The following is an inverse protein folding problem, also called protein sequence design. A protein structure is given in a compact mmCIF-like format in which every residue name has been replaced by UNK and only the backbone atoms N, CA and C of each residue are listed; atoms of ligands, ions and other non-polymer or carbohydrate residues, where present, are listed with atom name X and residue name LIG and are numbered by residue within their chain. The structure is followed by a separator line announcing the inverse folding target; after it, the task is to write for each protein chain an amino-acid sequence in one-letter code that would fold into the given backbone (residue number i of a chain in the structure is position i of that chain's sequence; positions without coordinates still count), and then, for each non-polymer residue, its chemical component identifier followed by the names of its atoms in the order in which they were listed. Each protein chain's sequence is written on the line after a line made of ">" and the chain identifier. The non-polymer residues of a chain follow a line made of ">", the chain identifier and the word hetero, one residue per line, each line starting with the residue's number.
data_IF_300017683162
#
_entry.id   IF_300017683162
#
_cell.length_a   1.000
_cell.length_b   1.000
_cell.length_c   1.000
_cell.angle_alpha   90.00
_cell.angle_beta   90.00
_cell.angle_gamma   90.00
#
_symmetry.space_group_name_H-M   'P 1'
#
loop_
_entity.id
_entity.type
_entity.pdbx_description
1 polymer ?
#
# COMPACT_ATOMS: atom_id res chain seq x y z
N UNK A 1 -13.69 3.45 5.03
CA UNK A 1 -13.11 1.80 4.62
C UNK A 1 -12.71 1.71 6.19
N UNK A 2 -12.53 0.59 6.33
CA UNK A 2 -12.08 -0.32 7.80
C UNK A 2 -10.59 -0.37 7.82
N UNK A 3 -10.30 0.46 7.97
CA UNK A 3 -8.54 0.28 8.30
C UNK A 3 -8.00 -0.33 9.28
N UNK A 4 -9.21 -0.53 10.38
CA UNK A 4 -8.61 -0.59 11.73
C UNK A 4 -9.24 -2.85 11.66
N UNK A 5 -9.36 -2.98 10.97
CA UNK A 5 -9.79 -5.02 10.68
C UNK A 5 -8.15 -5.09 9.88
N UNK A 6 -7.85 -4.62 8.89
CA UNK A 6 -7.08 -4.95 7.67
C UNK A 6 -5.54 -4.34 7.79
N UNK A 7 -5.16 -3.38 7.95
CA UNK A 7 -3.87 -2.18 8.10
C UNK A 7 -3.90 -1.83 9.47
N UNK A 8 -2.14 -2.07 9.65
CA UNK A 8 -1.93 -1.82 11.26
C UNK A 8 -1.86 -0.60 11.25
N UNK A 9 -2.16 -0.26 12.32
CA UNK A 9 -2.52 1.67 13.18
C UNK A 9 -1.18 2.63 12.73
N UNK A 10 -0.15 2.03 12.79
CA UNK A 10 1.29 2.57 12.38
C UNK A 10 1.09 2.66 10.67
N UNK A 11 0.96 2.28 9.49
CA UNK A 11 1.04 2.01 8.28
C UNK A 11 0.00 3.21 8.27
N UNK A 12 -1.58 2.88 8.55
CA UNK A 12 -2.52 4.50 8.40
C UNK A 12 -1.93 5.65 8.99
N UNK A 13 -0.98 5.86 9.97
CA UNK A 13 -0.93 7.08 10.35
C UNK A 13 0.54 7.45 9.03
N UNK A 14 1.47 6.32 8.73
CA UNK A 14 2.61 7.10 8.05
C UNK A 14 1.94 7.04 6.39
N UNK A 15 0.56 6.54 6.48
CA UNK A 15 -0.26 7.26 5.01
C UNK A 15 -0.54 8.44 5.06
N UNK A 16 -1.29 8.77 6.37
CA UNK A 16 -2.09 10.03 7.16
C UNK A 16 -1.10 10.75 7.22
N UNK A 17 -0.15 10.97 7.36
CA UNK A 17 1.31 11.64 7.51
C UNK A 17 1.47 12.17 6.32
N UNK A 18 1.06 11.81 4.85
CA UNK A 18 1.50 12.02 3.36
C UNK A 18 0.22 13.05 2.96
N UNK A 19 0.97 14.35 3.84
CA UNK A 19 0.32 15.66 3.00
C UNK A 19 1.33 16.98 2.92
N UNK A 20 0.54 17.69 2.08
CA UNK A 20 1.06 19.14 1.83
C UNK A 20 2.54 19.01 1.31
N UNK A 21 3.71 19.61 1.02
CA UNK A 21 5.14 19.35 0.32
C UNK A 21 5.70 18.38 0.69
N UNK A 22 6.01 17.49 -0.03
CA UNK A 22 6.95 16.33 0.79
C UNK A 22 8.40 16.35 -0.01
N UNK A 23 9.07 15.55 0.10
CA UNK A 23 9.76 14.82 1.38
C UNK A 23 10.06 16.32 2.04
N UNK A 24 9.91 16.37 3.31
CA UNK A 24 10.03 17.42 4.48
C UNK A 24 11.95 17.38 4.94
N UNK A 25 12.39 18.40 4.23
CA UNK A 25 14.07 18.20 4.62
C UNK A 25 14.46 19.15 5.46
N UNK A 26 15.09 18.69 6.46
CA UNK A 26 15.75 19.35 7.56
C UNK A 26 16.76 20.64 7.44
N UNK A 27 17.34 21.34 6.58
CA UNK A 27 17.38 22.28 6.00
C UNK A 27 16.59 23.39 5.34
N UNK A 28 15.10 22.92 5.21
CA UNK A 28 14.20 23.72 5.17
C UNK A 28 13.34 24.02 6.66
N UNK A 29 13.22 22.83 7.38
CA UNK A 29 13.05 23.64 9.07
C UNK A 29 13.99 24.18 9.44
N UNK A 30 15.46 24.17 9.36
CA UNK A 30 16.18 25.59 9.33
C UNK A 30 16.07 26.47 8.93
N UNK A 31 15.37 26.78 7.91
CA UNK A 31 16.04 28.30 7.12
C UNK A 31 14.60 28.88 7.09
N UNK A 32 13.51 27.85 7.25
CA UNK A 32 11.80 28.51 7.34
C UNK A 32 10.93 28.19 8.38
N UNK A 33 11.56 27.18 9.72
CA UNK A 33 10.49 27.20 10.11
C UNK A 33 9.29 26.22 10.06
N UNK A 34 8.67 27.02 9.94
CA UNK A 34 6.91 25.91 9.82
C UNK A 34 6.79 25.46 8.26
N UNK A 35 7.34 24.18 8.42
CA UNK A 35 7.11 23.38 6.99
C UNK A 35 6.14 22.16 7.01
N UNK A 36 5.53 21.71 8.18
CA UNK A 36 4.76 21.01 8.51
C UNK A 36 2.99 20.71 8.13
N UNK A 37 2.52 22.08 7.54
CA UNK A 37 1.38 22.10 7.07
C UNK A 37 0.68 21.95 5.71
N UNK A 38 -0.30 21.51 5.41
CA UNK A 38 -1.27 20.90 3.96
C UNK A 38 -0.44 22.36 3.00
N UNK A 39 -1.12 23.29 4.10
CA UNK A 39 -0.88 24.49 2.90
C UNK A 39 0.93 25.07 3.19
N UNK A 40 1.48 25.02 1.93
CA UNK A 40 3.00 25.62 2.39
C UNK A 40 3.02 27.02 2.93
N UNK A 41 3.80 28.24 3.34
CA UNK A 41 4.14 28.86 4.24
C UNK A 41 4.25 29.76 2.66
N UNK A 42 4.50 31.04 2.57
CA UNK A 42 5.43 32.11 1.54
C UNK A 42 6.84 31.67 1.45
N UNK A 43 7.52 31.49 2.56
CA UNK A 43 8.71 31.12 2.99
C UNK A 43 9.21 29.65 2.32
N UNK A 44 8.48 29.09 2.36
CA UNK A 44 8.80 28.12 2.34
C UNK A 44 8.76 27.90 0.64
N UNK A 45 7.25 28.30 -0.04
CA UNK A 45 7.28 28.43 -1.52
C UNK A 45 8.65 29.15 -1.85
N UNK A 46 8.74 30.17 -1.28
CA UNK A 46 9.64 31.25 -1.71
C UNK A 46 11.56 30.83 -1.85
N UNK A 47 11.60 29.24 -1.07
CA UNK A 47 13.01 28.93 -0.94
C UNK A 47 13.07 28.05 -2.27
N UNK A 48 11.56 27.11 -2.05
CA UNK A 48 11.68 25.64 -3.32
C UNK A 48 11.82 27.05 -4.91
N UNK A 49 10.92 27.85 -5.07
CA UNK A 49 11.66 28.60 -6.01
C UNK A 49 12.50 28.96 -6.84
N UNK A 50 13.44 29.68 -5.41
CA UNK A 50 14.95 30.05 -5.50
C UNK A 50 15.56 28.46 -5.96
N UNK A 51 15.46 27.35 -5.53
CA UNK A 51 16.47 26.20 -5.98
C UNK A 51 15.75 25.45 -6.93
N UNK A 52 14.66 26.24 -7.90
CA UNK A 52 14.10 25.42 -8.90
C UNK A 52 13.19 23.77 -9.09
N UNK A 53 12.84 23.86 -7.85
CA UNK A 53 11.90 22.88 -7.38
C UNK A 53 11.04 22.69 -7.44
N UNK A 54 10.26 21.74 -8.80
CA UNK A 54 9.15 21.35 -9.19
C UNK A 54 8.34 20.60 -8.35
N UNK A 55 6.87 20.29 -8.32
CA UNK A 55 6.59 19.08 -7.76
C UNK A 55 5.43 18.04 -8.28
N UNK A 56 5.49 16.97 -7.80
CA UNK A 56 3.91 16.13 -8.93
C UNK A 56 2.87 15.86 -7.74
N UNK A 57 1.69 16.27 -7.74
CA UNK A 57 0.70 16.00 -7.36
C UNK A 57 0.05 14.54 -7.41
N UNK A 58 0.61 13.64 -6.40
CA UNK A 58 0.47 12.35 -5.97
C UNK A 58 -0.81 11.88 -4.92
N UNK A 59 -1.83 10.78 -5.62
CA UNK A 59 -2.75 10.73 -4.98
C UNK A 59 -2.43 9.43 -3.99
N UNK A 60 -3.09 9.14 -3.06
CA UNK A 60 -2.89 7.96 -2.34
C UNK A 60 -4.27 7.17 -2.71
N UNK A 61 -3.97 5.86 -3.51
CA UNK A 61 -5.28 5.66 -3.41
C UNK A 61 -5.85 4.00 -2.87
N UNK A 62 -7.11 3.84 -2.17
CA UNK A 62 -6.98 2.49 -2.03
C UNK A 62 -8.47 1.46 -2.60
N UNK A 63 -7.92 0.78 -2.51
CA UNK A 63 -9.00 -0.20 -3.40
C UNK A 63 -9.26 -1.25 -2.14
N UNK A 64 -10.70 -1.30 -2.36
CA UNK A 64 -11.40 -1.99 -1.05
C UNK A 64 -12.68 -3.31 -2.01
N UNK A 65 -12.27 -4.33 -0.76
CA UNK A 65 -12.96 -5.89 -1.08
C UNK A 65 -14.02 -5.55 -0.12
N UNK A 66 -15.44 -6.70 0.22
CA UNK A 66 -15.50 -7.61 0.86
C UNK A 66 -16.93 -6.68 2.30
N UNK A 67 -17.41 -5.06 1.28
CA UNK A 67 -18.57 -4.16 1.57
C UNK A 67 -19.09 -4.91 2.18
N UNK A 68 -19.76 -3.99 3.25
CA UNK A 68 -20.90 -4.67 4.22
C UNK A 68 -21.27 -3.44 5.06
N UNK A 69 -22.61 -2.96 5.20
CA UNK A 69 -23.55 -2.09 6.01
C UNK A 69 -23.36 -2.20 7.45
N UNK A 70 -22.23 -1.38 8.33
CA UNK A 70 -22.14 -0.79 9.42
C UNK A 70 -22.72 0.23 10.00
N UNK A 71 -23.94 0.04 11.07
CA UNK A 71 -24.57 1.13 11.63
C UNK A 71 -24.88 2.21 10.54
N UNK A 72 -25.98 2.18 9.15
CA UNK A 72 -26.07 2.84 8.03
C UNK A 72 -24.73 3.53 7.11
N UNK A 73 -23.78 3.11 7.37
CA UNK A 73 -22.38 3.42 6.35
C UNK A 73 -21.98 1.88 6.13
N UNK A 74 -21.41 1.96 4.48
CA UNK A 74 -20.98 1.35 3.84
C UNK A 74 -19.49 0.88 4.05
N UNK A 75 -18.64 -0.11 4.52
CA UNK A 75 -17.69 -0.30 5.16
C UNK A 75 -17.21 -1.15 4.44
N UNK A 76 -16.07 -1.19 4.03
CA UNK A 76 -15.23 -1.97 2.63
C UNK A 76 -13.95 -2.26 3.31
N UNK A 77 -12.95 -3.54 3.41
CA UNK A 77 -11.71 -3.93 3.55
C UNK A 77 -10.69 -3.49 2.34
N UNK A 78 -9.75 -2.88 3.11
CA UNK A 78 -8.80 -2.25 1.96
C UNK A 78 -7.79 -3.70 1.68
N UNK A 79 -7.78 -3.99 0.22
CA UNK A 79 -6.82 -5.14 -0.23
C UNK A 79 -5.69 -4.46 -0.84
N UNK A 80 -5.57 -3.42 -1.53
CA UNK A 80 -4.81 -2.45 -1.99
C UNK A 80 -3.99 -0.85 -1.40
N UNK A 81 -2.52 -0.55 -1.29
CA UNK A 81 -2.68 0.57 -1.38
C UNK A 81 -1.85 1.25 -1.81
N UNK A 82 -1.85 2.41 -2.98
CA UNK A 82 -1.10 3.12 -4.33
C UNK A 82 -0.84 4.07 -4.64
N UNK A 83 0.16 4.74 -5.11
CA UNK A 83 0.04 6.22 -5.08
C UNK A 83 0.82 6.14 -6.52
N UNK A 84 -0.60 7.08 -6.75
CA UNK A 84 -0.80 7.55 -8.24
C UNK A 84 -0.30 9.01 -8.43
N UNK A 85 0.50 9.38 -9.48
CA UNK A 85 0.98 10.88 -9.71
C UNK A 85 -0.37 11.38 -10.31
N UNK A 86 -1.27 12.17 -10.52
CA UNK A 86 -1.57 13.02 -11.48
C UNK A 86 -1.07 13.09 -12.94
N UNK A 87 -2.01 13.19 -13.95
CA UNK A 87 -1.75 13.28 -15.34
C UNK A 87 -2.30 13.89 -15.82
N UNK A 88 -2.15 14.47 -17.20
CA UNK A 88 -2.62 15.02 -18.35
C UNK A 88 -2.51 14.21 -19.42
N UNK A 89 -3.36 13.90 -20.26
CA UNK A 89 -3.13 12.94 -21.44
C UNK A 89 -2.16 12.34 -21.61
N UNK A 90 -1.76 11.16 -20.42
CA UNK A 90 -0.84 9.62 -20.01
C UNK A 90 0.06 10.68 -19.74
N UNK A 91 0.70 11.63 -19.14
CA UNK A 91 1.71 11.92 -18.54
C UNK A 91 2.11 12.64 -17.39
N UNK A 92 2.49 12.26 -16.65
CA UNK A 92 3.00 12.85 -15.31
C UNK A 92 2.91 14.37 -15.21
N UNK A 93 2.17 15.16 -14.07
CA UNK A 93 2.14 16.47 -14.36
C UNK A 93 3.25 16.97 -13.26
N UNK A 94 3.80 18.15 -13.77
CA UNK A 94 4.78 18.68 -12.78
C UNK A 94 4.06 20.43 -12.22
N UNK A 95 4.18 20.81 -11.25
CA UNK A 95 3.86 22.01 -10.72
C UNK A 95 5.20 23.09 -10.09
N UNK A 96 5.53 24.65 -10.95
CA UNK A 96 6.59 24.77 -10.12
C UNK A 96 5.65 25.16 -8.58
N UNK A 97 7.10 25.76 -7.86
CA UNK A 97 6.43 25.50 -6.43
C UNK A 97 5.65 26.91 -6.46
N UNK A 98 5.77 28.13 -6.49
CA UNK A 98 4.73 29.40 -7.07
C UNK A 98 3.24 28.63 -7.21
N UNK A 99 2.90 28.00 -8.06
CA UNK A 99 1.76 27.14 -7.95
C UNK A 99 0.78 27.32 -6.57
N UNK A 100 1.84 26.73 -5.97
CA UNK A 100 0.92 26.55 -4.22
C UNK A 100 0.66 27.80 -3.28
N UNK A 101 0.67 28.81 -3.72
CA UNK A 101 0.21 30.31 -3.38
C UNK A 101 -1.50 30.29 -3.78
N UNK A 102 -1.67 30.12 -4.80
CA UNK A 102 -2.73 29.98 -5.16
C UNK A 102 -3.67 28.61 -5.21
N UNK A 103 -2.91 27.39 -5.12
CA UNK A 103 -3.99 26.39 -4.83
C UNK A 103 -3.50 25.35 -3.59
N UNK A 104 -4.96 25.74 -3.27
CA UNK A 104 -5.11 25.52 -1.56
C UNK A 104 -5.34 23.35 -1.60
N UNK A 105 -4.32 23.30 -1.00
CA UNK A 105 -4.15 21.25 -0.97
C UNK A 105 -5.03 21.28 -0.04
N UNK A 106 -5.54 21.43 0.66
CA UNK A 106 -6.73 21.50 1.95
C UNK A 106 -7.59 20.60 1.30
N UNK A 107 -8.63 21.87 0.13
CA UNK A 107 -9.22 21.75 -0.57
C UNK A 107 -9.58 19.89 -1.20
N UNK A 108 -7.96 19.47 -1.73
CA UNK A 108 -8.28 18.48 -2.31
C UNK A 108 -8.53 17.05 -1.45
N UNK A 109 -7.81 17.16 -0.37
CA UNK A 109 -9.31 16.55 1.16
C UNK A 109 -10.30 16.63 1.19
N UNK A 110 -11.09 17.40 0.88
CA UNK A 110 -12.38 17.61 0.88
C UNK A 110 -13.27 17.33 -0.20
N UNK A 111 -12.63 16.97 -1.42
CA UNK A 111 -13.19 16.36 -2.77
C UNK A 111 -13.07 14.35 -2.79
N UNK A 112 -13.99 14.09 -2.77
CA UNK A 112 -14.67 12.92 -2.87
C UNK A 112 -13.78 12.26 -4.49
N UNK A 113 -12.70 12.53 -4.63
CA UNK A 113 -12.24 12.04 -5.65
C UNK A 113 -11.62 10.33 -5.82
N UNK A 114 -12.09 10.04 -7.00
CA UNK A 114 -11.71 8.39 -7.80
C UNK A 114 -11.49 8.46 -8.80
N UNK A 115 -11.30 7.12 -8.93
CA UNK A 115 -10.90 6.43 -9.74
C UNK A 115 -11.93 5.24 -10.38
N UNK A 116 -12.88 5.43 -11.83
CA UNK A 116 -13.05 4.08 -11.91
C UNK A 116 -12.38 3.15 -12.84
N UNK A 117 -12.64 1.89 -12.59
CA UNK A 117 -12.18 0.87 -13.39
C UNK A 117 -10.33 0.77 -13.07
N UNK A 118 -10.21 1.09 -11.68
CA UNK A 118 -8.81 1.21 -11.31
C UNK A 118 -8.43 -0.03 -10.73
N UNK A 119 -7.36 -0.56 -12.10
CA UNK A 119 -6.48 -1.78 -11.37
C UNK A 119 -5.22 -2.03 -10.98
N UNK A 120 -5.50 -1.93 -9.32
CA UNK A 120 -4.12 -1.46 -8.73
C UNK A 120 -2.51 -2.82 -8.93
N UNK A 121 -2.76 -3.67 -10.14
CA UNK A 121 -2.36 -4.60 -10.76
C UNK A 121 -1.78 -4.16 -12.16
N UNK A 122 -2.30 -3.39 -12.61
CA UNK A 122 -1.85 -2.75 -13.61
C UNK A 122 -2.07 -1.06 -13.62
N UNK A 123 -1.36 -0.74 -15.38
CA UNK A 123 -1.73 0.92 -15.20
C UNK A 123 -2.99 1.48 -15.51
N UNK A 124 -3.77 0.33 -15.54
CA UNK A 124 -5.36 0.95 -16.15
C UNK A 124 -6.69 1.54 -15.24
N UNK A 125 -6.90 2.75 -15.61
CA UNK A 125 -8.28 3.07 -15.23
C UNK A 125 -9.44 3.89 -16.49
N UNK A 126 -10.47 3.53 -16.07
CA UNK A 126 -11.24 3.84 -17.38
C UNK A 126 -11.81 5.40 -17.10
N UNK A 127 -12.16 6.13 -15.64
CA UNK A 127 -12.30 7.28 -15.60
C UNK A 127 -11.77 7.96 -14.24
N UNK A 128 -11.30 9.38 -13.62
CA UNK A 128 -11.12 9.61 -13.02
C UNK A 128 -11.74 11.16 -12.53
N UNK A 129 -12.26 11.37 -11.67
CA UNK A 129 -13.76 12.89 -11.03
C UNK A 129 -14.22 12.45 -9.52
N UNK A 130 -14.90 13.18 -9.45
CA UNK A 130 -15.81 12.65 -7.88
C UNK A 130 -16.65 11.54 -8.22
N UNK A 131 -16.64 11.10 -7.46
CA UNK A 131 -17.51 9.92 -6.81
C UNK A 131 -19.17 10.06 -6.84
N UNK A 132 -19.38 11.00 -6.30
CA UNK A 132 -20.53 11.63 -6.17
C UNK A 132 -21.15 11.63 -7.55
N UNK A 133 -20.20 12.43 -8.47
CA UNK A 133 -20.37 12.96 -9.92
C UNK A 133 -20.88 11.55 -10.73
N UNK A 134 -20.29 10.44 -10.25
CA UNK A 134 -19.90 9.58 -11.24
C UNK A 134 -21.65 8.23 -10.62
N UNK A 135 -22.23 8.40 -9.08
CA UNK A 135 -23.31 7.73 -9.03
C UNK A 135 -24.22 8.82 -9.43
N UNK A 136 -24.23 10.03 -9.39
CA UNK A 136 -25.52 10.46 -10.00
C UNK A 136 -25.93 10.35 -11.59
N UNK A 137 -25.11 10.11 -12.13
CA UNK A 137 -25.15 9.26 -13.32
C UNK A 137 -26.14 8.10 -13.58
N UNK A 138 -26.37 7.65 -12.21
CA UNK A 138 -27.31 6.23 -12.69
C UNK A 138 -26.24 5.03 -11.45
N UNK A 139 -26.91 3.81 -11.38
CA UNK A 139 -26.21 2.72 -10.93
C UNK A 139 -24.22 2.56 -11.69
N UNK A 140 -23.15 2.27 -10.47
CA UNK A 140 -21.93 1.89 -11.71
C UNK A 140 -22.18 0.45 -11.90
N UNK A 141 -22.12 0.04 -13.29
CA UNK A 141 -21.39 -1.31 -13.29
C UNK A 141 -20.14 -1.72 -13.52
N UNK A 142 -19.65 -1.20 -12.90
CA UNK A 142 -18.07 -1.36 -12.42
C UNK A 142 -18.06 -1.97 -11.19
N UNK A 143 -17.12 -3.46 -11.05
CA UNK A 143 -17.19 -3.55 -10.12
C UNK A 143 -16.46 -3.34 -8.62
N UNK A 144 -17.14 -3.23 -7.39
CA UNK A 144 -16.58 -2.28 -6.53
C UNK A 144 -15.09 -2.29 -6.12
N UNK A 145 -14.38 -3.42 -6.04
CA UNK A 145 -12.89 -3.38 -5.95
C UNK A 145 -12.25 -2.94 -7.04
N UNK A 146 -12.89 -2.58 -8.35
CA UNK A 146 -12.48 -1.89 -9.08
C UNK A 146 -12.48 -0.24 -9.05
N UNK A 147 -12.66 0.65 -7.51
CA UNK A 147 -13.08 1.57 -7.18
C UNK A 147 -11.71 1.96 -6.83
N UNK A 148 -10.93 2.99 -7.07
CA UNK A 148 -9.73 3.00 -6.28
C UNK A 148 -10.62 4.71 -5.76
N UNK A 149 -10.14 4.70 -4.36
CA UNK A 149 -11.23 5.72 -3.60
C UNK A 149 -9.57 6.59 -3.34
N UNK A 150 -9.30 7.62 -3.62
CA UNK A 150 -8.46 8.69 -3.11
C UNK A 150 -8.62 9.50 -1.74
N UNK A 151 -7.97 8.87 -1.56
CA UNK A 151 -8.41 9.06 0.75
C UNK A 151 -7.05 10.48 1.07
N UNK A 152 -6.15 10.92 0.70
CA UNK A 152 -4.80 11.91 0.55
C UNK A 152 -4.77 12.54 -1.05
N UNK A 153 -4.14 13.46 -1.18
CA UNK A 153 -3.10 13.90 -1.73
C UNK A 153 -2.03 14.80 -1.49
N UNK A 154 -0.90 14.68 -1.68
CA UNK A 154 0.65 15.22 -1.31
C UNK A 154 1.65 16.01 -2.50
N UNK A 155 2.03 16.74 -2.44
CA UNK A 155 3.19 17.53 -3.52
C UNK A 155 4.48 16.96 -3.33
N UNK A 156 4.89 16.33 -4.66
CA UNK A 156 6.10 15.45 -4.33
C UNK A 156 6.87 16.70 -5.07
N UNK A 157 7.94 17.04 -4.46
CA UNK A 157 9.46 17.61 -4.84
C UNK A 157 10.26 16.70 -5.72
N UNK A 158 10.63 17.17 -7.02
CA UNK A 158 11.08 16.45 -8.08
C UNK A 158 12.50 16.10 -7.52
N UNK A 159 13.03 16.82 -6.81
CA UNK A 159 14.85 17.15 -6.45
C UNK A 159 14.75 16.90 -4.18
N UNK A 160 15.65 16.05 -3.93
CA UNK A 160 15.64 16.44 -2.55
C UNK A 160 17.01 15.60 -2.10
N UNK A 161 17.52 15.77 -1.45
CA UNK A 161 18.62 15.11 -0.25
C UNK A 161 18.10 14.18 0.24
N UNK A 162 18.72 13.20 0.08
CA UNK A 162 18.41 11.75 1.15
C UNK A 162 18.57 11.52 2.71
N UNK A 163 19.70 11.98 2.66
CA UNK A 163 20.08 11.88 3.99
C UNK A 163 19.25 13.53 4.80
N UNK A 164 18.48 14.41 4.47
CA UNK A 164 18.28 15.05 5.05
C UNK A 164 16.54 14.99 4.84
N UNK A 165 16.50 14.16 4.52
CA UNK A 165 14.43 13.47 4.98
C UNK A 165 14.33 13.43 6.01
N UNK A 166 13.52 14.15 6.53
CA UNK A 166 12.76 14.01 7.79
C UNK A 166 11.53 12.71 7.83
N UNK A 167 11.96 12.21 8.58
CA UNK A 167 10.54 11.25 8.67
C UNK A 167 9.53 11.13 9.74
N UNK A 168 8.47 10.89 9.84
CA UNK A 168 7.45 10.90 10.70
C UNK A 168 7.88 10.49 12.34
N UNK A 169 7.02 11.02 13.19
CA UNK A 169 7.22 10.53 14.40
C UNK A 169 7.06 8.86 14.62
N UNK A 170 7.60 8.40 14.89
CA UNK A 170 7.80 6.62 14.91
C UNK A 170 7.74 5.81 16.14
N UNK A 171 6.42 4.90 16.40
CA UNK A 171 7.16 4.19 17.68
C UNK A 171 8.36 4.01 18.01
N UNK A 172 8.88 3.69 19.22
CA UNK A 172 10.11 3.57 20.18
C UNK A 172 10.14 2.41 19.27
N UNK A 173 11.13 2.22 18.68
CA UNK A 173 11.83 0.92 17.88
C UNK A 173 13.17 0.96 17.63
N UNK A 174 14.01 -0.15 17.41
CA UNK A 174 15.43 -0.48 17.35
C UNK A 174 15.71 0.51 16.11
N UNK A 175 17.12 1.27 16.04
CA UNK A 175 17.72 1.94 15.48
C UNK A 175 17.78 0.97 13.86
N UNK A 176 17.75 0.22 13.94
CA UNK A 176 17.96 -0.25 12.45
C UNK A 176 16.40 -0.85 11.58
N UNK A 177 15.38 -0.63 12.44
CA UNK A 177 14.18 -0.28 11.82
C UNK A 177 13.84 0.81 11.47
N UNK A 178 14.41 2.06 11.80
CA UNK A 178 14.20 3.72 12.02
C UNK A 178 14.94 3.51 10.85
N UNK A 179 16.53 3.52 10.89
CA UNK A 179 17.19 3.23 9.54
C UNK A 179 16.28 2.93 8.51
N UNK A 180 16.11 1.02 8.54
CA UNK A 180 15.32 0.62 7.02
C UNK A 180 14.09 1.12 6.96
N UNK A 181 13.27 1.80 7.45
CA UNK A 181 12.24 2.38 7.59
C UNK A 181 12.20 3.69 6.75
N UNK A 182 13.10 4.50 7.31
CA UNK A 182 13.76 6.15 6.58
C UNK A 182 13.82 5.47 4.88
N UNK A 183 14.63 4.71 4.78
CA UNK A 183 14.90 3.84 3.47
C UNK A 183 14.52 3.48 2.94
N UNK A 184 13.10 2.75 2.99
CA UNK A 184 11.52 2.50 2.37
C UNK A 184 10.97 3.58 2.35
N UNK A 185 10.96 4.37 2.98
CA UNK A 185 9.82 5.44 2.56
C UNK A 185 10.51 6.30 1.79
N UNK A 186 11.76 6.86 1.45
CA UNK A 186 12.14 7.76 0.93
C UNK A 186 12.37 7.36 -0.55
N UNK A 187 12.90 5.90 -0.66
CA UNK A 187 12.78 5.14 -1.84
C UNK A 187 11.34 4.83 -2.44
N UNK A 188 10.40 4.54 -1.79
CA UNK A 188 9.10 4.31 -1.76
C UNK A 188 8.33 5.38 -2.29
N UNK A 189 7.93 6.54 -1.30
CA UNK A 189 6.82 7.26 -1.33
C UNK A 189 7.61 8.52 -2.41
N UNK A 190 9.35 9.22 -2.05
CA UNK A 190 9.58 10.05 -2.50
C UNK A 190 10.12 10.07 -3.55
N UNK A 191 10.73 8.74 -4.30
CA UNK A 191 11.05 8.56 -5.76
C UNK A 191 9.89 9.04 -6.71
N UNK A 192 10.59 9.98 -7.55
CA UNK A 192 9.86 10.53 -8.75
C UNK A 192 9.12 9.99 -9.38
N UNK A 193 8.12 9.72 -9.98
CA UNK A 193 7.42 9.43 -11.12
C UNK A 193 7.77 9.79 -12.38
N UNK A 194 8.65 8.92 -13.31
CA UNK A 194 8.76 8.93 -14.13
C UNK A 194 7.32 8.56 -15.63
N UNK A 195 6.68 7.85 -15.26
CA UNK A 195 5.72 7.61 -15.89
C UNK A 195 4.20 7.54 -14.59
N UNK A 196 3.46 6.95 -15.56
CA UNK A 196 1.75 7.19 -15.08
C UNK A 196 1.36 6.02 -13.77
N UNK A 197 2.81 4.76 -13.91
CA UNK A 197 2.09 3.94 -13.71
C UNK A 197 1.85 3.98 -11.54
N UNK A 198 1.05 3.45 -11.21
CA UNK A 198 0.55 3.40 -9.83
C UNK A 198 1.53 2.40 -9.23
N UNK A 199 2.57 3.17 -7.80
CA UNK A 199 3.64 2.65 -7.47
C UNK A 199 2.35 1.80 -6.13
N UNK A 200 2.57 -0.16 -5.92
CA UNK A 200 1.92 -0.46 -4.66
C UNK A 200 2.50 0.29 -3.21
N UNK A 201 1.86 0.33 -2.09
CA UNK A 201 2.58 0.45 -1.11
C UNK A 201 2.32 -0.79 -0.17
N UNK A 202 0.71 -1.11 -0.18
CA UNK A 202 0.31 -2.90 0.77
C UNK A 202 -0.36 -3.14 -0.22
N UNK A 203 -0.69 -4.50 -0.08
CA UNK A 203 -1.95 -5.21 -0.27
C UNK A 203 -1.50 -6.24 -1.11
N UNK A 204 -2.46 -7.06 -1.82
CA UNK A 204 -2.43 -7.92 -2.73
C UNK A 204 -0.88 -7.95 -3.87
N UNK A 205 -0.35 -9.03 -4.57
CA UNK A 205 0.64 -8.60 -5.44
C UNK A 205 -0.12 -9.03 -6.94
N UNK A 206 -1.19 -9.61 -6.69
CA UNK A 206 -1.97 -10.34 -7.92
C UNK A 206 -3.64 -10.48 -8.28
N UNK A 207 -4.36 -10.82 -9.34
CA UNK A 207 -5.47 -10.76 -9.36
C UNK A 207 -5.97 -12.18 -8.57
N UNK A 208 -5.33 -13.59 -8.94
CA UNK A 208 -5.84 -14.86 -8.16
C UNK A 208 -5.39 -14.28 -6.82
N UNK A 209 -4.27 -13.96 -6.14
CA UNK A 209 -4.74 -13.53 -4.30
C UNK A 209 -5.56 -12.28 -4.24
N UNK A 210 -6.20 -11.61 -5.00
CA UNK A 210 -7.96 -10.85 -4.97
C UNK A 210 -8.72 -11.54 -4.92
N UNK A 211 -8.81 -12.94 -5.89
CA UNK A 211 -10.17 -13.72 -6.29
C UNK A 211 -10.03 -14.31 -5.23
N UNK A 212 -9.24 -14.97 -4.44
CA UNK A 212 -8.92 -16.41 -3.57
C UNK A 212 -9.26 -15.39 -1.90
N UNK A 213 -9.30 -13.87 -1.77
CA UNK A 213 -9.53 -13.00 -0.52
C UNK A 213 -10.94 -12.88 -0.67
N UNK A 214 -11.18 -12.69 -1.77
CA UNK A 214 -12.72 -12.67 -2.04
C UNK A 214 -13.63 -13.62 -1.68
N UNK A 215 -13.03 -14.70 -1.80
CA UNK A 215 -13.81 -16.32 -1.56
C UNK A 215 -13.59 -16.61 -0.10
N UNK A 216 -12.43 -16.19 0.69
CA UNK A 216 -12.09 -16.15 2.14
C UNK A 216 -13.06 -15.30 2.71
N UNK A 217 -12.94 -14.25 2.56
CA UNK A 217 -14.22 -13.16 2.92
C UNK A 217 -15.50 -13.69 3.22
N UNK A 218 -15.96 -14.53 1.74
CA UNK A 218 -17.95 -15.20 2.11
C UNK A 218 -17.57 -16.61 3.24
N UNK A 219 -16.67 -16.57 3.64
CA UNK A 219 -16.54 -17.58 4.63
C UNK A 219 -16.42 -17.23 5.78
N UNK A 220 -16.14 -16.13 6.37
CA UNK A 220 -15.86 -15.14 7.51
C UNK A 220 -14.16 -15.18 8.14
N UNK A 221 -13.62 -15.75 6.53
CA UNK A 221 -12.17 -15.65 7.29
C UNK A 221 -11.54 -14.70 6.81
N UNK A 222 -10.31 -14.29 7.44
CA UNK A 222 -9.97 -13.08 7.51
C UNK A 222 -8.22 -13.22 7.68
N UNK A 223 -7.58 -13.38 6.59
CA UNK A 223 -5.76 -13.52 7.12
C UNK A 223 -5.13 -12.22 7.28
N UNK A 224 -3.77 -12.34 7.74
CA UNK A 224 -3.17 -10.91 7.25
C UNK A 224 -2.58 -11.65 5.82
N UNK A 225 -2.41 -10.26 5.19
CA UNK A 225 -2.29 -9.91 3.47
C UNK A 225 -0.73 -9.91 3.74
N UNK A 226 0.21 -10.82 2.74
CA UNK A 226 1.72 -10.33 2.44
C UNK A 226 1.93 -10.71 3.67
N UNK A 227 2.25 -11.02 3.81
CA UNK A 227 3.17 -11.74 5.88
C UNK A 227 4.63 -12.08 5.63
N UNK A 228 5.52 -11.16 5.72
CA UNK A 228 6.82 -12.04 5.86
C UNK A 228 6.93 -12.48 7.04
N UNK A 229 7.53 -14.39 6.74
CA UNK A 229 8.03 -15.22 7.87
C UNK A 229 9.56 -15.30 7.81
N UNK A 230 10.21 -15.04 9.01
CA UNK A 230 11.21 -14.97 9.90
C UNK A 230 12.38 -16.36 10.32
N UNK A 231 13.37 -16.40 10.07
CA UNK A 231 14.28 -17.52 10.94
C UNK A 231 14.04 -17.56 12.68
N UNK A 232 13.19 -17.08 13.32
CA UNK A 232 13.21 -16.74 14.75
C UNK A 232 11.47 -17.06 14.66
N UNK A 233 10.89 -17.47 13.23
CA UNK A 233 9.47 -17.34 13.87
C UNK A 233 8.62 -16.82 13.82
N UNK A 234 8.99 -14.90 13.67
CA UNK A 234 8.39 -14.11 13.95
C UNK A 234 7.73 -13.48 12.44
N UNK A 235 6.79 -13.26 12.29
CA UNK A 235 5.64 -12.83 11.40
C UNK A 235 5.44 -11.34 11.00
N UNK A 236 5.13 -11.02 10.38
CA UNK A 236 4.85 -9.50 9.77
C UNK A 236 4.41 -9.13 8.68
N UNK A 237 3.38 -8.82 8.04
CA UNK A 237 2.53 -8.19 7.12
C UNK A 237 3.12 -6.90 6.49
N UNK A 238 3.67 -6.75 7.18
CA UNK A 238 4.90 -5.42 6.47
C UNK A 238 5.87 -4.71 7.64
N UNK A 239 6.60 -3.54 7.47
CA UNK A 239 7.67 -3.19 7.66
C UNK A 239 6.91 -2.01 8.84
N UNK A 240 5.60 -1.98 8.81
CA UNK A 240 5.21 -0.90 9.37
C UNK A 240 4.61 -1.44 10.72
N UNK A 241 4.15 -3.12 10.53
CA UNK A 241 3.44 -4.08 12.02
C UNK A 241 5.30 -4.35 12.73
N UNK A 242 5.81 -4.82 11.71
CA UNK A 242 7.00 -5.25 12.31
C UNK A 242 7.70 -3.97 13.69
N UNK A 243 7.48 -2.49 13.29
CA UNK A 243 8.32 -1.40 13.59
C UNK A 243 7.39 -1.75 15.02
N UNK A 244 5.57 -1.64 15.18
CA UNK A 244 4.71 -1.42 15.45
C UNK A 244 5.48 -2.62 16.79
N UNK A 245 5.81 -3.78 16.71
CA UNK A 245 5.93 -4.71 17.68
C UNK A 245 7.41 -4.86 18.02
N UNK A 246 7.69 -4.08 18.21
CA UNK A 246 8.85 -3.63 18.51
C UNK A 246 9.91 -5.09 19.50
N UNK A 247 9.66 -6.11 19.04
CA UNK A 247 10.43 -6.86 19.56
C UNK A 247 11.72 -6.94 18.42
N UNK A 248 12.64 -7.61 19.72
CA UNK A 248 14.13 -7.33 19.71
C UNK A 248 14.96 -7.97 18.19
N UNK A 249 13.85 -8.15 17.16
CA UNK A 249 14.48 -8.93 15.80
C UNK A 249 14.75 -7.73 14.75
N UNK A 250 15.82 -7.18 14.38
CA UNK A 250 16.19 -6.16 13.32
C UNK A 250 17.22 -6.99 12.45
N UNK A 251 18.00 -8.16 13.00
CA UNK A 251 18.92 -8.63 11.73
C UNK A 251 18.23 -10.17 11.90
N UNK A 252 17.06 -10.58 11.70
CA UNK A 252 16.56 -12.05 11.57
C UNK A 252 16.42 -12.14 10.26
N UNK A 253 17.08 -13.01 9.11
CA UNK A 253 16.53 -12.95 7.70
C UNK A 253 15.16 -13.36 7.49
N UNK A 254 15.01 -12.99 7.01
CA UNK A 254 13.45 -12.95 6.07
C UNK A 254 13.34 -14.47 5.40
N UNK A 255 12.56 -15.66 5.55
CA UNK A 255 12.58 -16.65 4.85
C UNK A 255 11.70 -16.58 3.54
N UNK A 256 10.92 -16.01 3.94
CA UNK A 256 9.37 -15.73 2.59
C UNK A 256 8.33 -14.83 2.77
N UNK A 257 7.89 -14.10 1.86
CA UNK A 257 6.61 -13.81 2.08
C UNK A 257 5.63 -14.52 1.70
N UNK A 258 4.75 -14.77 2.49
CA UNK A 258 3.14 -15.65 2.44
C UNK A 258 2.17 -14.35 1.63
N UNK A 259 1.08 -15.27 1.05
CA UNK A 259 0.31 -13.98 0.23
C UNK A 259 -0.69 -14.29 1.40
N UNK A 260 -1.17 -14.96 1.72
CA UNK A 260 -2.15 -14.77 3.11
C UNK A 260 -1.33 -15.68 4.56
N UNK A 261 -2.02 -15.55 5.60
CA UNK A 261 -1.46 -15.77 6.87
C UNK A 261 -2.65 -16.12 7.78
N UNK A 262 -2.74 -17.13 8.25
CA UNK A 262 -3.44 -17.42 9.81
C UNK A 262 -2.61 -17.47 10.95
N UNK A 263 -2.46 -16.39 11.57
CA UNK A 263 -1.61 -16.49 13.12
C UNK A 263 -2.04 -17.92 13.42
N UNK A 264 -2.96 -17.50 14.05
CA UNK A 264 -3.62 -18.58 15.20
C UNK A 264 -3.31 -20.32 14.68
N UNK A 265 -3.98 -20.36 13.42
CA UNK A 265 -3.37 -21.80 12.81
C UNK A 265 -1.81 -21.99 12.61
N UNK A 266 -1.11 -20.66 12.30
CA UNK A 266 0.41 -21.19 11.54
C UNK A 266 0.03 -21.27 10.52
N UNK A 267 -1.13 -20.90 9.31
CA UNK A 267 -0.99 -21.48 8.31
C UNK A 267 -0.80 -20.20 7.65
N UNK A 268 0.43 -20.96 6.33
CA UNK A 268 1.00 -20.02 5.35
C UNK A 268 0.36 -20.27 4.33
N UNK A 269 -0.71 -19.60 2.93
CA UNK A 269 -0.80 -19.85 2.04
C UNK A 269 0.25 -18.56 1.04
N UNK A 270 -0.08 -19.83 0.05
CA UNK A 270 0.86 -19.18 -1.67
C UNK A 270 0.34 -19.41 -2.47
N UNK A 271 0.14 -18.42 -3.46
CA UNK A 271 -0.75 -18.47 -4.72
C UNK A 271 0.07 -18.37 -5.95
N UNK A 272 -0.12 -19.68 -6.35
CA UNK A 272 0.77 -20.49 -7.22
C UNK A 272 0.59 -19.99 -8.59
N UNK A 273 0.97 -18.73 -9.50
CA UNK A 273 0.31 -18.09 -10.83
C UNK A 273 0.99 -19.13 -11.75
N UNK A 274 1.72 -19.73 -11.42
CA UNK A 274 2.89 -20.45 -13.05
C UNK A 274 2.47 -22.31 -12.34
N UNK A 275 1.83 -22.91 -12.75
CA UNK A 275 1.93 -24.30 -12.91
C UNK A 275 2.98 -24.88 -14.11
N UNK A 276 3.04 -23.93 -15.03
CA UNK A 276 3.87 -23.95 -16.29
C UNK A 276 5.36 -24.05 -16.73
N UNK A 277 6.36 -23.36 -15.41
CA UNK A 277 7.23 -23.12 -15.28
C UNK A 277 7.64 -24.28 -14.17
N UNK A 278 7.25 -25.27 -14.91
CA UNK A 278 8.42 -26.60 -13.86
C UNK A 278 9.84 -26.13 -14.07
N UNK A 279 10.65 -25.04 -13.42
CA UNK A 279 11.90 -25.07 -13.67
C UNK A 279 12.21 -25.76 -12.24
N UNK A 280 12.97 -27.30 -12.50
CA UNK A 280 13.95 -28.02 -11.01
C UNK A 280 14.15 -26.56 -10.07
N UNK A 281 14.75 -25.42 -10.35
CA UNK A 281 14.87 -24.64 -8.81
C UNK A 281 14.05 -23.60 -8.58
N UNK A 282 12.65 -23.87 -9.10
CA UNK A 282 11.67 -23.48 -8.43
C UNK A 282 11.71 -23.96 -7.57
N UNK A 283 11.13 -25.44 -7.75
CA UNK A 283 10.72 -26.62 -7.11
C UNK A 283 11.57 -26.60 -5.76
N UNK A 284 13.14 -26.75 -6.07
CA UNK A 284 13.40 -27.07 -5.36
C UNK A 284 13.60 -26.00 -4.16
N UNK A 285 13.61 -24.61 -4.16
CA UNK A 285 13.27 -23.74 -3.88
C UNK A 285 12.20 -23.33 -3.00
N UNK A 286 11.25 -23.81 -3.34
CA UNK A 286 9.94 -23.92 -2.77
C UNK A 286 9.98 -25.10 -1.69
N UNK A 287 10.60 -26.23 -1.84
CA UNK A 287 10.46 -27.15 -0.73
C UNK A 287 11.46 -27.22 0.16
N UNK A 288 12.83 -26.32 -0.09
CA UNK A 288 13.15 -25.38 1.08
C UNK A 288 12.17 -24.47 1.98
N UNK A 289 11.84 -23.20 1.29
CA UNK A 289 11.26 -23.15 2.42
C UNK A 289 9.75 -23.35 3.27
N UNK A 290 9.28 -24.48 2.47
CA UNK A 290 8.68 -25.85 3.01
C UNK A 290 8.97 -26.07 4.51
N UNK A 291 9.99 -26.63 4.10
CA UNK A 291 11.01 -27.75 4.70
C UNK A 291 11.23 -26.52 6.25
N UNK A 292 11.78 -24.99 5.89
CA UNK A 292 11.55 -24.32 6.69
C UNK A 292 10.66 -23.86 7.68
N UNK A 293 9.30 -23.45 7.09
CA UNK A 293 7.85 -23.45 7.49
C UNK A 293 7.91 -24.80 8.93
N UNK A 294 8.48 -25.57 7.96
CA UNK A 294 7.64 -26.70 9.02
C UNK A 294 8.42 -26.62 10.22
N UNK A 295 9.81 -26.56 10.26
CA UNK A 295 10.93 -26.47 11.17
C UNK A 295 10.33 -25.34 12.51
N UNK A 296 9.88 -24.01 11.60
CA UNK A 296 9.12 -23.13 12.66
C UNK A 296 7.53 -23.71 13.75
N UNK A 297 6.72 -24.65 12.89
CA UNK A 297 5.78 -25.05 12.97
C UNK A 297 4.65 -24.57 11.93
N UNK A 298 5.20 -23.85 11.37
CA UNK A 298 4.27 -23.39 10.10
C UNK A 298 3.49 -24.18 9.25
N UNK A 299 2.33 -24.77 9.11
CA UNK A 299 2.20 -25.29 8.15
C UNK A 299 2.14 -24.55 6.43
N UNK A 300 2.34 -24.55 5.37
CA UNK A 300 2.46 -24.17 4.28
C UNK A 300 0.92 -25.08 3.21
N UNK A 301 0.46 -24.17 2.42
CA UNK A 301 -0.66 -24.58 1.64
C UNK A 301 -0.16 -23.95 0.27
N UNK A 302 -0.28 -24.83 -1.03
CA UNK A 302 0.16 -23.91 -2.07
C UNK A 302 -1.18 -24.27 -2.89
N UNK A 303 -1.71 -23.25 -3.50
CA UNK A 303 -2.95 -22.87 -3.97
C UNK A 303 -2.76 -22.31 -5.17
N UNK A 304 -2.52 -23.12 -6.80
CA UNK A 304 -2.18 -22.94 -8.01
C UNK A 304 -3.11 -21.98 -8.64
N UNK A 305 -2.60 -20.88 -9.37
CA UNK A 305 -3.65 -19.68 -9.97
C UNK A 305 -4.69 -20.21 -10.61
N UNK A 306 -4.71 -21.56 -12.09
CA UNK A 306 -5.83 -22.35 -12.57
C UNK A 306 -6.76 -22.55 -11.36
N UNK A 307 -6.30 -23.06 -9.95
CA UNK A 307 -7.76 -23.64 -9.46
C UNK A 307 -8.61 -22.58 -9.22
N UNK A 308 -7.64 -21.57 -8.36
CA UNK A 308 -7.94 -20.32 -7.82
C UNK A 308 -9.07 -19.89 -8.99
N UNK A 309 -8.88 -19.76 -10.42
CA UNK A 309 -9.56 -18.82 -11.47
C UNK A 309 -10.78 -20.26 -11.34
N UNK A 310 -10.45 -21.45 -11.45
CA UNK A 310 -11.89 -22.25 -12.01
C UNK A 310 -12.54 -22.22 -10.98
N UNK A 311 -12.18 -22.44 -9.72
CA UNK A 311 -13.26 -22.44 -8.47
C UNK A 311 -13.03 -21.78 -7.17
N UNK A 312 -12.80 -20.68 -6.80
CA UNK A 312 -11.93 -20.11 -5.62
C UNK A 312 -12.54 -20.70 -4.29
N UNK A 313 -13.79 -20.49 -4.51
CA UNK A 313 -14.45 -21.30 -3.59
C UNK A 313 -14.22 -22.72 -3.04
N UNK A 314 -14.16 -23.43 -3.81
CA UNK A 314 -13.47 -25.02 -3.95
C UNK A 314 -11.81 -25.01 -3.05
N UNK A 315 -10.76 -24.04 -3.37
CA UNK A 315 -9.81 -23.44 -2.59
C UNK A 315 -9.66 -23.28 -1.50
N UNK A 316 -10.75 -22.27 -1.24
CA UNK A 316 -10.99 -22.23 0.03
C UNK A 316 -11.38 -23.25 1.43
N UNK A 317 -12.40 -24.11 0.52
CA UNK A 317 -12.40 -25.51 1.23
C UNK A 317 -11.10 -26.22 1.65
N UNK A 318 -9.72 -26.21 0.96
CA UNK A 318 -8.61 -26.44 1.44
C UNK A 318 -8.04 -25.56 2.45
N UNK A 319 -8.20 -24.62 2.63
CA UNK A 319 -7.97 -24.08 3.33
C UNK A 319 -8.65 -24.12 4.71
N UNK A 320 -10.02 -24.31 4.51
CA UNK A 320 -10.62 -24.59 6.10
C UNK A 320 -10.59 -25.87 6.57
N UNK A 321 -10.06 -27.05 5.71
CA UNK A 321 -9.71 -28.35 5.56
C UNK A 321 -8.27 -28.08 6.31
N UNK A 322 -7.25 -26.99 6.52
CA UNK A 322 -5.52 -26.95 6.73
C UNK A 322 -6.21 -25.86 8.04
N UNK A 323 -6.63 -25.21 8.95
CA UNK A 323 -7.05 -24.37 9.59
C UNK A 323 -7.24 -25.43 10.88
#
# INVERSE_FOLDING_TARGET
>A
MDFSSTIHGFLKFDIDDLDGLQPIENKYIKECGKVFNVNPSEDLISAYEKRKIDFQLINIIVNAYGFEEKDGVLVGKPYSISLKPMEKRGKVQTQPADYFRNFNLEDLKKCDYSYLGFNPFTQGYQMFGSYSSFISHGPLKQHSDMVGFVTNTYALATKWDFDDVCIPSMPKCNPYLVSKFAKYRTRRYFKKFENCNPRKIWGCDSPIELFLLHALNTKNLSPEIQTGIYEDGSTHPSLHQMISSNKREAEVRQITDADFYFPESKLAIFCDSNMFHNNNRARINDEKIDNHLQQLGVKSLRISGPDIIEDPYKCVGRVIDSL
#
